data_IF_838306390493
#
_entry.id   IF_838306390493
#
_cell.length_a   1.000
_cell.length_b   1.000
_cell.length_c   1.000
_cell.angle_alpha   90.00
_cell.angle_beta   90.00
_cell.angle_gamma   90.00
#
_symmetry.space_group_name_H-M   'P 1'
#
loop_
_entity.id
_entity.type
_entity.pdbx_description
1 polymer ?
#
# COMPACT_ATOMS: atom_id res chain seq x y z
N UNK A 1 -28.23 -49.85 92.19
CA UNK A 1 -28.31 -49.25 90.94
C UNK A 1 -28.26 -48.21 90.65
N UNK A 2 -26.51 -48.41 90.00
CA UNK A 2 -26.41 -46.97 89.70
C UNK A 2 -26.17 -47.01 88.48
N UNK A 3 -26.73 -46.00 87.51
CA UNK A 3 -27.38 -45.89 86.00
C UNK A 3 -26.39 -45.60 85.49
N UNK A 4 -25.34 -46.60 84.19
CA UNK A 4 -24.43 -46.40 83.97
C UNK A 4 -24.38 -45.47 82.71
N UNK A 5 -23.30 -44.07 83.05
CA UNK A 5 -23.27 -43.21 82.28
C UNK A 5 -23.30 -43.15 80.37
N UNK A 6 -23.78 -42.52 79.68
CA UNK A 6 -23.82 -43.07 78.62
C UNK A 6 -22.28 -42.35 77.80
N UNK A 7 -21.79 -43.35 76.97
CA UNK A 7 -20.78 -43.45 75.84
C UNK A 7 -20.36 -42.69 74.72
N UNK A 8 -19.84 -41.64 74.79
CA UNK A 8 -19.28 -40.50 74.02
C UNK A 8 -19.33 -41.33 72.73
N UNK A 9 -20.16 -40.61 71.72
CA UNK A 9 -19.99 -40.92 70.41
C UNK A 9 -19.10 -40.51 69.85
N UNK A 10 -18.39 -41.35 68.77
CA UNK A 10 -17.09 -41.19 68.14
C UNK A 10 -17.15 -39.70 67.58
N UNK A 11 -15.79 -39.21 67.83
CA UNK A 11 -15.68 -37.75 66.85
C UNK A 11 -15.39 -38.63 65.66
N UNK A 12 -16.13 -37.85 64.66
CA UNK A 12 -16.08 -37.72 63.08
C UNK A 12 -14.53 -37.06 62.63
N UNK A 13 -14.07 -38.17 62.16
CA UNK A 13 -12.32 -37.34 61.92
C UNK A 13 -12.94 -36.41 60.87
N UNK A 14 -12.02 -34.86 61.05
CA UNK A 14 -12.50 -33.90 60.62
C UNK A 14 -11.93 -34.32 58.69
N UNK A 15 -12.44 -34.34 57.51
CA UNK A 15 -12.12 -35.07 56.53
C UNK A 15 -11.13 -33.73 55.82
N UNK A 16 -9.97 -33.53 55.95
CA UNK A 16 -9.26 -32.73 55.51
C UNK A 16 -9.41 -32.10 53.97
N UNK A 17 -9.30 -30.84 53.27
CA UNK A 17 -9.47 -30.34 52.48
C UNK A 17 -8.96 -31.67 51.09
N UNK A 18 -10.16 -31.68 50.72
CA UNK A 18 -10.24 -32.31 49.05
C UNK A 18 -9.49 -31.16 48.25
N UNK A 19 -8.23 -31.76 47.46
CA UNK A 19 -8.02 -30.87 46.51
C UNK A 19 -9.22 -31.21 45.21
N UNK A 20 -9.81 -29.95 45.19
CA UNK A 20 -10.75 -30.22 43.76
C UNK A 20 -9.88 -30.25 42.26
N UNK A 21 -8.27 -30.01 42.61
CA UNK A 21 -7.64 -30.02 41.32
C UNK A 21 -7.26 -31.22 41.20
N UNK A 22 -7.51 -32.30 40.06
CA UNK A 22 -6.79 -33.58 39.95
C UNK A 22 -5.43 -34.04 39.13
N UNK A 23 -4.79 -32.73 38.91
CA UNK A 23 -4.07 -32.41 38.06
C UNK A 23 -2.96 -32.20 38.73
N UNK A 24 -1.50 -32.39 38.47
CA UNK A 24 -0.46 -32.58 39.09
C UNK A 24 0.11 -30.95 38.62
N UNK A 25 0.73 -30.35 39.43
CA UNK A 25 1.05 -28.72 39.14
C UNK A 25 1.52 -28.43 37.86
N UNK A 26 2.87 -29.54 37.31
CA UNK A 26 3.41 -29.45 36.68
C UNK A 26 2.42 -29.57 35.25
N UNK A 27 1.63 -30.22 35.61
CA UNK A 27 0.58 -30.30 34.00
C UNK A 27 0.09 -29.18 33.95
N UNK A 28 -0.24 -28.24 34.78
CA UNK A 28 -1.32 -26.77 34.80
C UNK A 28 -0.05 -25.80 34.05
N UNK A 29 1.25 -25.78 35.06
CA UNK A 29 2.05 -25.09 34.34
C UNK A 29 2.63 -25.27 32.91
N UNK A 30 2.69 -26.66 32.13
CA UNK A 30 3.25 -26.77 31.24
C UNK A 30 1.99 -26.38 29.98
N UNK A 31 0.68 -26.64 30.64
CA UNK A 31 -0.99 -25.86 29.55
C UNK A 31 -0.98 -24.25 29.17
N UNK A 32 -0.44 -23.79 30.53
CA UNK A 32 -0.17 -22.33 30.63
C UNK A 32 0.57 -21.64 29.69
N UNK A 33 2.22 -22.46 29.86
CA UNK A 33 3.21 -22.29 28.99
C UNK A 33 2.75 -22.21 27.36
N UNK A 34 2.13 -23.49 27.51
CA UNK A 34 1.73 -23.95 25.70
C UNK A 34 0.52 -22.97 25.50
N UNK A 35 -0.22 -22.57 25.84
CA UNK A 35 -1.09 -21.41 26.08
C UNK A 35 -0.55 -20.00 25.47
N UNK A 36 0.43 -19.75 26.42
CA UNK A 36 1.22 -18.36 25.92
C UNK A 36 2.22 -18.48 25.04
N UNK A 37 2.58 -19.73 24.31
CA UNK A 37 3.47 -19.71 23.14
C UNK A 37 2.43 -19.78 22.00
N UNK A 38 0.91 -20.38 22.00
CA UNK A 38 -0.06 -20.29 21.34
C UNK A 38 -0.73 -18.93 20.92
N UNK A 39 -0.79 -17.87 21.82
CA UNK A 39 -1.19 -16.73 22.02
C UNK A 39 -0.04 -15.79 20.93
N UNK A 40 1.75 -15.99 21.68
CA UNK A 40 2.36 -15.51 21.38
C UNK A 40 2.73 -15.82 19.41
N UNK A 41 2.53 -17.12 19.44
CA UNK A 41 2.78 -17.08 17.68
C UNK A 41 1.90 -16.68 17.15
N UNK A 42 0.86 -16.78 17.43
CA UNK A 42 -0.62 -16.32 16.59
C UNK A 42 -0.41 -14.76 16.74
N UNK A 43 -0.19 -13.93 17.32
CA UNK A 43 -0.13 -12.53 17.64
C UNK A 43 1.31 -12.22 16.57
N UNK A 44 2.70 -12.94 16.79
CA UNK A 44 3.36 -13.00 16.02
C UNK A 44 3.35 -12.83 13.94
N UNK A 45 2.10 -14.01 13.94
CA UNK A 45 1.68 -14.18 12.67
C UNK A 45 0.53 -13.05 12.29
N UNK A 46 -0.03 -12.73 12.69
CA UNK A 46 -1.12 -11.44 12.56
C UNK A 46 -0.24 -10.61 12.41
N UNK A 47 0.87 -9.76 13.38
CA UNK A 47 1.74 -8.90 12.95
C UNK A 47 2.28 -9.02 11.80
N UNK A 48 2.82 -10.10 11.51
CA UNK A 48 3.61 -10.53 10.05
C UNK A 48 2.57 -10.28 8.60
N UNK A 49 1.47 -10.47 8.86
CA UNK A 49 0.67 -10.33 8.02
C UNK A 49 -0.04 -8.96 7.63
N UNK A 50 -0.38 -8.16 8.56
CA UNK A 50 -0.62 -6.76 9.08
C UNK A 50 0.44 -6.14 8.50
N UNK A 51 1.85 -6.42 8.89
CA UNK A 51 3.24 -5.72 8.51
C UNK A 51 3.21 -5.87 7.04
N UNK A 52 3.32 -6.76 6.36
CA UNK A 52 3.27 -7.14 4.85
C UNK A 52 2.23 -5.65 4.38
N UNK A 53 3.09 -4.62 3.98
CA UNK A 53 2.85 -3.16 3.28
C UNK A 53 2.15 -4.03 1.94
N UNK A 54 1.48 -3.52 1.30
CA UNK A 54 0.89 -3.76 -0.10
C UNK A 54 1.68 -3.33 -0.47
N UNK A 55 2.53 -4.23 -1.57
CA UNK A 55 3.25 -3.00 -2.62
C UNK A 55 2.65 -1.58 -3.07
N UNK A 56 3.27 -0.43 -3.54
CA UNK A 56 2.77 0.30 -3.39
C UNK A 56 2.14 0.24 -5.07
N UNK A 57 0.94 0.73 -5.24
CA UNK A 57 0.47 0.98 -6.14
C UNK A 57 1.11 1.64 -7.61
N UNK A 58 1.13 0.84 -8.98
CA UNK A 58 1.42 2.54 -10.10
C UNK A 58 1.74 3.38 -9.89
N UNK A 59 0.45 3.65 -9.40
CA UNK A 59 0.24 5.57 -9.22
C UNK A 59 0.85 6.13 -8.13
N UNK A 60 0.87 5.36 -6.55
CA UNK A 60 2.02 5.76 -5.39
C UNK A 60 3.21 5.99 -5.47
N UNK A 61 4.17 4.53 -7.07
CA UNK A 61 4.79 4.66 -7.31
C UNK A 61 5.50 6.13 -8.02
N UNK A 62 4.74 6.44 -8.90
CA UNK A 62 4.57 7.48 -9.84
C UNK A 62 4.70 8.94 -8.89
N UNK A 63 3.79 9.01 -8.32
CA UNK A 63 3.53 10.11 -7.13
C UNK A 63 4.73 10.38 -6.46
N UNK A 64 4.95 9.38 -5.77
CA UNK A 64 6.45 9.43 -5.01
C UNK A 64 7.88 9.65 -5.72
N UNK A 65 7.58 8.92 -6.84
CA UNK A 65 8.80 9.23 -8.17
C UNK A 65 8.95 11.27 -8.55
N UNK A 66 7.65 11.55 -9.03
CA UNK A 66 7.70 13.04 -9.10
C UNK A 66 7.70 14.07 -7.83
N UNK A 67 7.24 13.63 -6.60
CA UNK A 67 7.64 14.58 -5.35
C UNK A 67 9.22 14.09 -4.93
N UNK A 68 9.83 13.31 -5.55
CA UNK A 68 10.94 13.66 -5.05
C UNK A 68 11.90 14.18 -6.56
N UNK A 69 11.34 14.10 -7.39
CA UNK A 69 12.07 15.00 -8.64
C UNK A 69 11.38 16.33 -8.31
N UNK A 70 10.47 16.65 -7.70
CA UNK A 70 10.08 18.56 -6.56
C UNK A 70 11.56 18.84 -5.86
N UNK A 71 11.26 18.22 -5.21
CA UNK A 71 12.67 18.10 -4.38
C UNK A 71 14.55 18.56 -4.79
N UNK A 72 14.26 17.88 -5.98
CA UNK A 72 15.38 18.24 -7.04
C UNK A 72 15.77 19.55 -8.10
N UNK A 73 14.35 20.29 -7.89
CA UNK A 73 14.27 21.13 -9.08
C UNK A 73 16.03 22.18 -9.45
N UNK A 74 16.14 22.75 -7.97
CA UNK A 74 17.14 23.71 -7.65
C UNK A 74 18.35 22.82 -8.53
N UNK A 75 18.70 23.49 -9.11
CA UNK A 75 20.13 23.22 -10.47
C UNK A 75 19.86 22.35 -10.96
N UNK A 76 18.97 21.80 -11.46
CA UNK A 76 18.62 20.69 -12.57
C UNK A 76 18.77 21.50 -13.80
N UNK A 77 19.33 20.07 -14.33
CA UNK A 77 19.46 20.51 -15.53
C UNK A 77 17.96 20.08 -16.95
N UNK A 78 17.60 21.12 -17.48
CA UNK A 78 16.01 20.86 -17.85
C UNK A 78 15.81 19.72 -18.84
N UNK A 79 16.91 19.27 -19.51
CA UNK A 79 16.67 18.27 -20.23
C UNK A 79 16.52 16.73 -19.85
N UNK A 80 17.52 16.65 -18.18
CA UNK A 80 17.68 15.61 -18.48
C UNK A 80 16.76 15.54 -17.33
N UNK A 81 16.27 16.76 -16.36
CA UNK A 81 14.85 16.30 -15.47
C UNK A 81 13.28 16.35 -17.04
N UNK A 82 13.26 16.91 -18.07
CA UNK A 82 12.37 16.16 -18.86
C UNK A 82 12.33 15.09 -19.01
N UNK A 83 13.96 14.21 -19.23
CA UNK A 83 13.85 13.08 -19.75
C UNK A 83 13.13 12.01 -18.35
N UNK A 84 13.56 12.50 -17.08
CA UNK A 84 13.31 11.73 -15.56
C UNK A 84 12.06 11.50 -15.44
N UNK A 85 11.12 12.76 -15.94
CA UNK A 85 9.90 13.29 -15.65
C UNK A 85 8.89 11.95 -16.88
N UNK A 86 9.74 12.01 -18.13
CA UNK A 86 8.76 11.86 -18.89
C UNK A 86 9.22 9.46 -19.00
N UNK A 87 10.28 9.85 -18.04
CA UNK A 87 9.96 8.10 -17.93
C UNK A 87 9.51 7.94 -16.76
N UNK A 88 9.22 8.52 -15.57
CA UNK A 88 7.86 8.29 -14.53
C UNK A 88 6.73 8.31 -15.14
N UNK A 89 5.95 9.01 -15.95
CA UNK A 89 4.98 9.10 -16.97
C UNK A 89 4.41 7.74 -17.07
N UNK A 90 6.24 7.19 -18.01
CA UNK A 90 5.96 6.29 -19.22
C UNK A 90 6.22 4.79 -18.47
N UNK A 91 6.53 4.93 -17.35
CA UNK A 91 6.60 3.29 -16.50
C UNK A 91 5.20 3.84 -15.52
N UNK A 92 4.70 4.84 -14.86
CA UNK A 92 3.36 4.32 -14.64
C UNK A 92 2.01 4.32 -15.31
N UNK A 93 2.02 4.33 -16.85
CA UNK A 93 1.30 4.12 -18.12
C UNK A 93 1.44 2.75 -18.42
N UNK A 94 2.87 1.98 -18.58
CA UNK A 94 3.14 0.42 -18.26
C UNK A 94 2.56 -0.55 -17.40
N UNK A 95 3.11 0.13 -16.33
CA UNK A 95 2.24 -0.36 -14.84
C UNK A 95 1.17 -0.38 -14.49
N UNK A 96 0.21 0.47 -15.71
CA UNK A 96 -1.32 0.30 -15.00
C UNK A 96 -2.09 0.06 -16.19
N UNK A 97 -1.50 -0.04 -17.29
CA UNK A 97 -2.27 -0.36 -18.41
C UNK A 97 -1.61 -1.63 -19.43
N UNK A 98 -0.37 -1.73 -19.34
CA UNK A 98 0.10 -2.82 -19.61
C UNK A 98 0.95 -2.22 -20.85
N UNK A 99 0.65 -0.86 -21.45
CA UNK A 99 1.14 -0.75 -22.31
C UNK A 99 2.73 -0.63 -22.42
N UNK A 100 3.64 -0.74 -23.72
CA UNK A 100 4.87 -0.43 -23.95
C UNK A 100 5.63 0.90 -24.26
N UNK A 101 5.38 1.63 -22.88
CA UNK A 101 5.49 2.82 -23.35
C UNK A 101 7.28 3.50 -23.50
N UNK A 102 7.96 2.38 -22.59
CA UNK A 102 9.37 2.30 -22.24
C UNK A 102 9.94 2.33 -23.01
N UNK A 103 9.29 1.48 -24.59
CA UNK A 103 10.34 1.33 -25.52
C UNK A 103 9.78 1.85 -26.80
N UNK A 104 9.06 2.93 -26.77
CA UNK A 104 8.16 3.96 -27.63
C UNK A 104 9.00 4.94 -28.24
N UNK A 105 8.80 5.72 -29.19
CA UNK A 105 9.39 7.03 -29.46
C UNK A 105 7.93 8.01 -29.27
N UNK A 106 8.16 9.23 -28.61
CA UNK A 106 6.97 9.60 -28.40
C UNK A 106 5.74 9.67 -29.42
N UNK A 107 5.95 9.58 -30.28
CA UNK A 107 5.24 10.09 -31.32
C UNK A 107 4.42 8.27 -31.77
N UNK A 108 4.97 7.49 -31.43
CA UNK A 108 4.81 5.93 -31.32
C UNK A 108 4.13 6.00 -30.21
N UNK A 109 4.04 6.13 -29.03
CA UNK A 109 3.41 6.52 -27.63
C UNK A 109 2.19 6.96 -27.84
N UNK A 110 2.47 8.42 -28.22
CA UNK A 110 1.06 8.85 -28.45
C UNK A 110 -0.16 8.64 -29.55
N UNK A 111 0.73 8.28 -30.76
CA UNK A 111 -0.50 6.99 -31.42
C UNK A 111 -0.79 6.00 -30.63
N UNK A 112 -0.36 5.27 -29.83
CA UNK A 112 -1.22 3.97 -29.35
C UNK A 112 -2.25 4.61 -28.36
N UNK A 113 -1.50 5.87 -27.89
CA UNK A 113 -2.88 5.90 -26.91
C UNK A 113 -4.03 6.62 -27.05
N UNK A 114 -3.64 7.13 -28.56
CA UNK A 114 -4.96 7.66 -29.22
C UNK A 114 -6.04 6.85 -30.00
N UNK A 115 -5.70 5.75 -30.08
CA UNK A 115 -6.35 4.64 -30.67
C UNK A 115 -6.87 3.58 -29.43
N UNK A 116 -6.41 3.72 -28.23
CA UNK A 116 -6.64 3.06 -27.52
C UNK A 116 -7.95 3.55 -26.36
N UNK A 117 -8.92 2.68 -26.07
CA UNK A 117 -10.21 2.76 -25.69
C UNK A 117 -9.97 3.03 -23.56
N UNK A 118 -9.09 2.16 -23.66
CA UNK A 118 -8.67 2.57 -21.95
C UNK A 118 -7.94 3.71 -21.49
N UNK A 119 -7.84 4.89 -22.51
CA UNK A 119 -7.60 6.49 -22.33
C UNK A 119 -9.39 6.95 -22.54
N UNK A 120 -9.20 8.07 -21.38
CA UNK A 120 -10.53 8.93 -22.03
C UNK A 120 -10.00 9.70 -22.83
N UNK A 121 -10.92 11.08 -23.50
CA UNK A 121 -10.68 12.01 -24.30
C UNK A 121 -10.03 12.46 -23.66
N UNK A 122 -10.17 13.26 -22.16
CA UNK A 122 -9.43 13.81 -21.37
C UNK A 122 -7.95 13.52 -20.96
N UNK A 123 -8.17 11.99 -20.55
CA UNK A 123 -6.63 11.69 -20.97
C UNK A 123 -5.36 12.17 -22.25
N UNK A 124 -5.84 11.32 -22.68
CA UNK A 124 -5.61 11.68 -24.38
C UNK A 124 -5.19 12.64 -24.51
N UNK A 125 -5.84 14.50 -24.47
CA UNK A 125 -5.62 15.19 -24.32
C UNK A 125 -4.31 15.53 -23.37
N UNK A 126 -4.69 15.20 -22.48
CA UNK A 126 -3.84 15.80 -21.09
C UNK A 126 -2.26 15.47 -21.52
N UNK A 127 -2.12 13.71 -21.90
CA UNK A 127 -0.89 13.13 -22.47
C UNK A 127 -0.74 13.76 -23.31
N UNK A 128 -1.18 14.31 -24.40
CA UNK A 128 -0.53 14.98 -25.73
C UNK A 128 -0.29 16.44 -25.15
N UNK A 129 -0.46 17.30 -24.37
CA UNK A 129 0.15 18.60 -23.91
C UNK A 129 1.47 18.35 -22.70
N UNK A 130 1.18 17.17 -21.84
CA UNK A 130 2.52 16.19 -21.32
C UNK A 130 3.86 16.04 -22.38
N UNK A 131 3.32 15.42 -23.40
CA UNK A 131 4.52 14.93 -24.45
C UNK A 131 5.46 16.66 -24.51
N UNK A 132 4.41 17.40 -25.29
CA UNK A 132 4.83 18.31 -26.08
C UNK A 132 5.26 19.93 -25.00
N UNK A 133 5.14 19.62 -23.96
CA UNK A 133 5.74 20.40 -22.90
C UNK A 133 6.95 19.70 -22.30
N UNK A 134 7.63 18.26 -22.63
CA UNK A 134 8.42 17.62 -22.19
C UNK A 134 9.29 17.77 -23.56
N UNK A 135 9.19 17.72 -24.91
CA UNK A 135 10.15 18.20 -26.14
C UNK A 135 10.35 19.42 -26.03
N UNK A 136 9.31 20.59 -26.11
CA UNK A 136 9.87 22.19 -25.40
C UNK A 136 11.40 22.05 -24.64
N UNK A 137 10.84 21.44 -23.10
CA UNK A 137 11.90 21.38 -22.05
C UNK A 137 13.19 20.57 -22.66
N UNK A 138 13.18 19.74 -23.31
CA UNK A 138 14.19 19.12 -23.97
C UNK A 138 14.83 19.87 -25.35
N UNK A 139 14.42 20.45 -25.83
CA UNK A 139 14.96 21.03 -27.01
C UNK A 139 15.05 22.83 -27.05
N UNK A 140 14.20 23.51 -26.10
CA UNK A 140 14.48 25.02 -25.56
C UNK A 140 15.46 24.89 -24.34
N UNK A 141 16.69 24.41 -24.40
CA UNK A 141 18.00 24.87 -23.47
C UNK A 141 18.03 25.58 -22.75
N UNK A 142 18.11 26.41 -23.31
CA UNK A 142 18.67 28.08 -23.00
C UNK A 142 17.27 28.85 -22.79
N UNK A 143 16.47 29.06 -22.65
CA UNK A 143 15.15 29.39 -22.07
C UNK A 143 14.44 29.03 -21.23
N UNK A 144 14.15 27.30 -20.74
CA UNK A 144 13.91 26.81 -19.77
C UNK A 144 14.44 26.93 -18.18
N UNK A 145 13.30 27.56 -17.72
CA UNK A 145 13.84 27.72 -16.35
C UNK A 145 13.19 26.37 -15.25
N UNK A 146 13.28 27.18 -14.41
CA UNK A 146 12.53 26.26 -12.92
C UNK A 146 10.87 26.39 -12.98
N UNK A 147 10.18 27.47 -13.48
CA UNK A 147 8.74 27.40 -13.73
C UNK A 147 8.32 26.71 -14.45
N UNK A 148 9.26 26.56 -15.74
CA UNK A 148 9.11 25.21 -16.91
C UNK A 148 9.02 23.61 -16.36
N UNK A 149 10.41 23.51 -15.53
CA UNK A 149 9.63 22.63 -14.69
C UNK A 149 9.15 22.24 -13.96
N UNK A 150 8.65 22.82 -12.95
CA UNK A 150 7.44 22.68 -12.46
C UNK A 150 5.96 22.58 -12.96
N UNK A 151 6.08 23.74 -14.04
CA UNK A 151 4.49 23.59 -14.71
C UNK A 151 4.60 21.86 -15.23
N UNK A 152 5.56 21.54 -16.03
CA UNK A 152 5.50 20.14 -16.71
C UNK A 152 5.15 19.16 -15.20
N UNK A 153 5.68 18.98 -14.15
CA UNK A 153 5.74 17.99 -13.05
C UNK A 153 4.12 18.00 -12.16
N UNK A 154 3.59 19.80 -12.54
CA UNK A 154 1.66 19.83 -12.27
C UNK A 154 1.17 18.75 -13.35
N UNK A 155 2.12 18.91 -14.34
CA UNK A 155 0.98 18.57 -15.67
C UNK A 155 0.91 16.89 -14.95
N UNK A 156 2.21 16.07 -15.06
CA UNK A 156 2.35 14.87 -14.97
C UNK A 156 1.37 14.48 -13.32
N UNK A 157 1.94 15.21 -12.37
CA UNK A 157 0.81 15.07 -11.65
C UNK A 157 -0.61 15.03 -11.61
N UNK A 158 -1.20 15.64 -12.56
CA UNK A 158 -2.62 15.80 -12.26
C UNK A 158 -2.65 14.71 -13.28
N UNK A 159 -1.94 14.06 -14.30
CA UNK A 159 -2.71 12.96 -14.93
C UNK A 159 -2.53 11.87 -14.80
N UNK A 160 -1.32 11.73 -12.98
CA UNK A 160 -1.34 10.85 -12.37
C UNK A 160 -2.80 10.42 -11.30
N UNK A 161 -3.09 11.65 -11.62
CA UNK A 161 -4.86 11.46 -10.48
C UNK A 161 -5.89 11.25 -11.15
N UNK A 162 -5.89 12.10 -12.40
CA UNK A 162 -7.08 12.56 -12.85
C UNK A 162 -8.04 10.80 -13.41
N UNK A 163 -6.89 9.94 -13.34
CA UNK A 163 -7.37 8.31 -13.58
C UNK A 163 -8.09 8.10 -12.33
N UNK A 164 -8.20 8.40 -11.08
CA UNK A 164 -9.30 7.92 -10.21
C UNK A 164 -11.08 8.11 -10.49
N UNK A 165 -11.67 8.47 -11.81
CA UNK A 165 -12.78 8.06 -11.96
C UNK A 165 -13.32 6.68 -12.80
N UNK A 166 -13.01 5.79 -11.81
CA UNK A 166 -13.37 4.31 -12.69
C UNK A 166 -15.01 5.20 -13.22
N UNK A 167 -15.11 4.94 -14.37
CA UNK A 167 -15.80 5.22 -15.21
C UNK A 167 -17.28 5.05 -14.59
N UNK A 168 -18.06 6.37 -14.45
CA UNK A 168 -19.25 6.27 -14.36
C UNK A 168 -20.18 5.46 -15.35
N UNK A 169 -20.31 3.98 -15.32
CA UNK A 169 -21.17 3.39 -16.02
C UNK A 169 -22.66 4.09 -16.78
N UNK A 170 -22.70 4.57 -17.26
CA UNK A 170 -23.42 5.69 -17.70
C UNK A 170 -24.54 4.84 -17.58
N UNK A 171 -25.52 5.38 -16.70
CA UNK A 171 -27.09 4.99 -16.27
C UNK A 171 -27.71 5.15 -17.42
N UNK A 172 -28.03 4.59 -18.71
CA UNK A 172 -28.75 5.28 -19.24
C UNK A 172 -29.99 4.08 -18.87
N UNK A 173 -30.80 5.36 -18.23
CA UNK A 173 -32.11 5.06 -17.77
C UNK A 173 -33.33 5.07 -18.77
N UNK A 174 -33.91 4.12 -18.88
CA UNK A 174 -35.20 4.15 -20.48
C UNK A 174 -36.35 5.81 -20.58
#
# INVERSE_FOLDING_TARGET
>A
MNPAAPTPAPIEDIVGPVWLFPWPVWAVVLAALATLAVVGAAAYLIRRVLTKKTPPTARQRALAALESLRTSIAGADPYAFGITVSDAIRHYIHDQHGLQATTQTSLEFLEEIRTNPAFSDNEKAGLSVFLEQTDLLKFARAESGESEMIGLLETAGRLVRSEVQPGTKGEAKP
#
